data_IF_515705419994
#
_entry.id   IF_515705419994
#
_cell.length_a   1.000
_cell.length_b   1.000
_cell.length_c   1.000
_cell.angle_alpha   90.00
_cell.angle_beta   90.00
_cell.angle_gamma   90.00
#
_symmetry.space_group_name_H-M   'P 1'
#
loop_
_entity.id
_entity.type
_entity.pdbx_description
1 polymer ?
#
# COMPACT_ATOMS: atom_id res chain seq x y z
N UNK A 1 -1.19 -11.05 22.62
CA UNK A 1 -2.71 -11.19 23.14
C UNK A 1 -3.02 -10.82 24.27
N UNK A 2 -4.38 -10.55 23.94
CA UNK A 2 -5.12 -9.24 25.27
C UNK A 2 -5.91 -10.31 25.42
N UNK A 3 -5.77 -10.85 26.75
CA UNK A 3 -6.58 -12.26 27.46
C UNK A 3 -8.37 -11.62 26.91
N UNK A 4 -9.10 -12.32 26.92
CA UNK A 4 -10.75 -12.24 26.49
C UNK A 4 -11.56 -11.83 28.03
N UNK A 5 -10.31 -10.55 28.67
CA UNK A 5 -11.18 -9.82 29.96
C UNK A 5 -11.27 -8.18 29.68
N UNK A 6 -12.06 -8.10 28.64
CA UNK A 6 -12.41 -6.58 28.22
C UNK A 6 -12.27 -5.11 29.97
N UNK A 7 -12.05 -6.11 31.23
CA UNK A 7 -12.67 -5.57 32.45
C UNK A 7 -10.74 -4.70 32.58
N UNK A 8 -9.80 -5.64 31.88
CA UNK A 8 -8.09 -5.49 31.62
C UNK A 8 -7.66 -4.97 31.02
N UNK A 9 -8.33 -4.21 30.00
CA UNK A 9 -7.85 -3.79 28.59
C UNK A 9 -7.29 -2.53 29.12
N UNK A 10 -6.34 -2.37 28.69
CA UNK A 10 -5.51 -0.86 28.59
C UNK A 10 -5.21 -0.57 27.59
N UNK A 11 -5.28 1.03 27.49
CA UNK A 11 -4.52 1.99 25.95
C UNK A 11 -3.42 1.13 26.18
N UNK A 12 -2.97 1.13 24.50
CA UNK A 12 -1.15 1.03 24.37
C UNK A 12 -0.57 2.37 25.13
N UNK A 13 0.62 1.63 25.24
CA UNK A 13 1.50 2.68 26.17
C UNK A 13 1.58 3.91 25.49
N UNK A 14 2.01 5.37 25.76
CA UNK A 14 2.36 6.42 24.29
C UNK A 14 3.55 5.68 23.76
N UNK A 15 4.97 4.78 24.03
CA UNK A 15 6.17 4.87 23.04
C UNK A 15 5.57 4.36 22.23
N UNK A 16 4.51 3.73 21.52
CA UNK A 16 3.76 2.83 20.75
C UNK A 16 3.51 3.31 19.89
N UNK A 17 3.18 4.70 19.84
CA UNK A 17 3.15 5.44 18.82
C UNK A 17 4.12 6.94 18.87
N UNK A 18 4.66 6.90 19.73
CA UNK A 18 5.80 8.22 19.38
C UNK A 18 7.42 7.63 19.38
N UNK A 19 7.54 6.67 20.07
CA UNK A 19 9.13 6.23 19.50
C UNK A 19 9.99 5.89 18.59
N UNK A 20 10.70 6.99 17.88
CA UNK A 20 11.26 6.92 16.55
C UNK A 20 11.87 5.21 16.43
N UNK A 21 12.41 4.55 17.14
CA UNK A 21 13.05 3.20 17.26
C UNK A 21 11.83 2.37 16.80
N UNK A 22 10.54 2.29 17.39
CA UNK A 22 9.65 1.32 16.85
C UNK A 22 9.28 1.93 15.54
N UNK A 23 9.25 3.07 15.02
CA UNK A 23 8.52 3.15 13.67
C UNK A 23 9.66 2.53 12.84
N UNK A 24 11.13 2.86 13.06
CA UNK A 24 12.09 2.12 12.44
C UNK A 24 11.71 0.82 11.85
N UNK A 25 11.56 -0.11 13.40
CA UNK A 25 11.00 -1.39 12.89
C UNK A 25 10.22 -1.51 12.10
N UNK A 26 8.91 -0.64 12.39
CA UNK A 26 7.76 -0.61 11.67
C UNK A 26 8.03 -0.95 9.89
N UNK A 27 8.86 0.37 9.73
CA UNK A 27 9.46 0.21 8.36
C UNK A 27 9.66 -1.12 7.40
N UNK A 28 10.54 -1.38 8.39
CA UNK A 28 12.04 -2.72 7.83
C UNK A 28 11.09 -4.17 7.82
N UNK A 29 9.90 -4.10 8.89
CA UNK A 29 9.21 -5.40 9.18
C UNK A 29 7.60 -5.28 8.45
N UNK A 30 6.78 -4.50 9.07
CA UNK A 30 5.59 -4.73 8.63
C UNK A 30 4.98 -3.69 7.48
N UNK A 31 5.67 -2.73 7.22
CA UNK A 31 5.54 -2.73 6.06
C UNK A 31 6.66 -2.89 4.48
N UNK A 32 7.53 -3.55 5.37
CA UNK A 32 8.30 -4.35 4.15
C UNK A 32 7.93 -5.48 3.83
N UNK A 33 7.18 -6.80 5.02
CA UNK A 33 7.46 -7.70 5.01
C UNK A 33 5.75 -7.94 4.81
N UNK A 34 4.77 -6.61 4.80
CA UNK A 34 3.43 -6.97 5.10
C UNK A 34 2.95 -6.75 3.33
N UNK A 35 1.41 -7.16 3.08
CA UNK A 35 0.87 -6.47 2.07
C UNK A 35 0.39 -5.03 2.38
N UNK A 36 0.97 -3.88 1.20
CA UNK A 36 0.53 -2.56 1.21
C UNK A 36 -0.49 -2.03 0.16
N UNK A 37 -1.43 -1.76 0.42
CA UNK A 37 -2.50 -1.13 -0.68
C UNK A 37 -1.59 0.40 -1.14
N UNK A 38 -1.18 -0.11 -2.84
CA UNK A 38 -0.77 1.08 -3.31
C UNK A 38 -2.03 1.95 -4.22
N UNK A 39 -2.25 1.13 -4.35
CA UNK A 39 -3.81 2.23 -5.02
C UNK A 39 -4.52 1.06 -5.52
N UNK A 40 -5.65 1.62 -7.04
CA UNK A 40 -6.86 0.84 -7.52
C UNK A 40 -6.40 0.53 -8.78
N UNK A 41 -6.66 -0.61 -9.77
CA UNK A 41 -5.82 -1.29 -10.95
C UNK A 41 -6.74 0.36 -11.63
N UNK A 42 -7.87 0.34 -11.72
CA UNK A 42 -8.27 1.68 -12.46
C UNK A 42 -7.97 3.11 -12.91
N UNK A 43 -6.82 2.96 -12.07
CA UNK A 43 -5.42 4.12 -11.89
C UNK A 43 -4.36 4.22 -13.06
N UNK A 44 -4.51 2.78 -13.46
CA UNK A 44 -3.50 2.52 -13.92
C UNK A 44 -4.49 1.54 -15.37
N UNK A 45 -5.11 1.89 -16.16
CA UNK A 45 -6.50 0.71 -16.92
C UNK A 45 -6.34 0.68 -18.14
N UNK A 46 -4.61 1.13 -18.57
CA UNK A 46 -4.09 0.74 -20.03
C UNK A 46 -2.72 0.92 -19.67
N UNK A 47 -1.93 -0.11 -20.80
CA UNK A 47 -0.92 -0.42 -21.08
C UNK A 47 -0.13 1.00 -21.08
N UNK A 48 0.93 0.50 -20.63
CA UNK A 48 2.31 1.85 -20.29
C UNK A 48 1.88 3.06 -19.24
N UNK A 49 0.75 2.70 -18.86
CA UNK A 49 0.53 3.55 -17.52
C UNK A 49 1.03 3.58 -16.00
N UNK A 50 1.46 4.22 -15.58
CA UNK A 50 1.87 3.97 -14.13
C UNK A 50 1.67 4.69 -13.08
N UNK A 51 2.02 4.62 -11.84
CA UNK A 51 1.61 5.03 -10.64
C UNK A 51 2.86 5.01 -9.71
N UNK A 52 3.69 6.13 -9.21
CA UNK A 52 4.84 6.26 -8.27
C UNK A 52 4.16 6.11 -7.05
N UNK A 53 4.74 5.41 -5.77
CA UNK A 53 3.92 5.01 -4.73
C UNK A 53 5.55 4.88 -3.31
N UNK A 54 5.08 5.30 -2.29
CA UNK A 54 6.40 5.26 -1.08
C UNK A 54 6.07 3.79 -0.43
N UNK A 55 6.17 3.06 -0.02
CA UNK A 55 6.22 2.03 1.35
C UNK A 55 7.45 1.78 2.05
N UNK A 56 6.88 2.49 3.19
CA UNK A 56 7.82 2.35 4.16
C UNK A 56 8.92 3.47 3.58
N UNK A 57 10.23 3.33 3.51
CA UNK A 57 11.27 4.07 2.61
C UNK A 57 11.44 3.50 1.39
N UNK A 58 10.75 2.41 0.73
CA UNK A 58 11.28 2.19 -0.85
C UNK A 58 10.22 2.87 -1.31
N UNK A 59 10.40 3.37 -2.42
CA UNK A 59 10.51 3.97 -3.54
C UNK A 59 9.57 2.95 -4.73
N UNK A 60 8.24 2.94 -4.86
CA UNK A 60 7.99 2.18 -5.56
C UNK A 60 7.13 2.51 -6.83
N UNK A 61 7.25 1.86 -7.82
CA UNK A 61 6.31 2.15 -9.54
C UNK A 61 5.67 0.55 -9.63
N UNK A 62 4.45 1.50 -9.48
CA UNK A 62 3.52 0.23 -10.39
C UNK A 62 3.04 0.35 -11.49
N UNK A 63 3.00 -0.43 -12.50
CA UNK A 63 3.16 -0.26 -14.33
C UNK A 63 2.15 -1.45 -15.15
N UNK A 64 1.06 -1.05 -15.57
CA UNK A 64 0.55 -1.67 -16.49
C UNK A 64 1.65 -2.04 -17.48
N UNK A 65 1.77 -3.35 -17.57
CA UNK A 65 2.85 -3.52 -19.05
C UNK A 65 2.17 -3.65 -20.70
N UNK A 66 2.66 -4.06 -21.46
CA UNK A 66 2.23 -3.92 -22.60
C UNK A 66 0.91 -5.24 -22.88
N UNK A 67 1.30 -6.04 -22.38
CA UNK A 67 0.39 -7.27 -22.24
C UNK A 67 -0.75 -7.05 -21.69
N UNK A 68 -0.69 -6.20 -20.71
CA UNK A 68 -1.80 -5.56 -19.63
C UNK A 68 -1.81 -6.37 -18.46
N UNK A 69 -0.82 -6.81 -18.22
CA UNK A 69 -0.07 -7.49 -17.00
C UNK A 69 0.06 -6.46 -15.86
N UNK A 70 -0.21 -6.34 -14.78
CA UNK A 70 0.27 -5.19 -13.93
C UNK A 70 1.32 -5.90 -13.14
N UNK A 71 2.47 -5.16 -12.55
CA UNK A 71 3.80 -5.16 -12.01
C UNK A 71 4.10 -3.90 -11.05
N UNK A 72 5.23 -4.28 -10.17
CA UNK A 72 5.43 -3.31 -9.19
C UNK A 72 6.82 -3.76 -9.39
N UNK A 73 7.85 -2.42 -9.45
CA UNK A 73 9.31 -2.41 -9.27
C UNK A 73 9.87 -1.96 -8.57
N UNK A 74 11.00 -1.29 -8.11
CA UNK A 74 12.04 -0.74 -7.18
C UNK A 74 11.30 0.87 -8.24
N UNK A 75 11.32 2.12 -7.83
CA UNK A 75 11.66 3.25 -8.78
C UNK A 75 12.55 4.46 -8.39
N UNK A 76 13.96 2.91 -8.62
CA UNK A 76 14.97 3.25 -8.28
C UNK A 76 16.14 2.84 -9.70
N UNK A 77 16.62 3.89 -10.49
CA UNK A 77 17.36 3.59 -11.19
C UNK A 77 18.78 2.92 -10.79
N UNK A 78 19.00 1.92 -11.50
CA UNK A 78 19.95 0.90 -11.18
C UNK A 78 21.61 1.57 -11.59
N UNK A 79 21.66 2.59 -11.70
CA UNK A 79 23.23 3.66 -11.96
C UNK A 79 23.01 4.15 -11.15
N UNK A 80 22.67 4.88 -9.90
CA UNK A 80 22.85 5.75 -9.05
C UNK A 80 21.98 6.60 -8.27
N UNK A 81 20.59 5.71 -8.33
CA UNK A 81 19.76 5.73 -7.62
C UNK A 81 18.87 6.93 -7.68
N UNK A 82 18.59 7.52 -8.49
CA UNK A 82 17.71 8.25 -8.87
C UNK A 82 16.51 7.76 -9.40
N UNK A 83 15.42 8.54 -8.51
CA UNK A 83 14.10 7.81 -9.04
C UNK A 83 13.28 8.07 -10.48
N UNK A 84 12.84 7.31 -10.94
CA UNK A 84 12.82 7.10 -12.53
C UNK A 84 11.30 7.81 -13.05
N UNK A 85 10.70 8.06 -12.13
CA UNK A 85 8.68 8.51 -12.09
C UNK A 85 8.40 8.91 -11.04
N UNK A 86 7.82 9.99 -11.34
CA UNK A 86 6.96 10.51 -10.01
C UNK A 86 5.44 10.62 -10.45
N UNK A 87 4.48 10.43 -9.60
CA UNK A 87 3.08 10.57 -9.44
C UNK A 87 2.81 9.77 -10.65
N UNK A 88 1.54 9.70 -11.52
CA UNK A 88 1.20 8.98 -11.89
C UNK A 88 1.33 9.54 -13.29
N UNK A 89 1.17 8.78 -14.81
CA UNK A 89 1.26 8.70 -15.99
C UNK A 89 1.35 7.81 -17.19
N UNK A 90 1.64 7.83 -17.90
CA UNK A 90 1.94 7.09 -19.00
C UNK A 90 3.15 6.95 -20.05
N UNK A 91 3.72 5.67 -19.81
CA UNK A 91 4.90 5.89 -20.58
C UNK A 91 5.73 4.31 -21.48
N UNK A 92 6.41 4.31 -22.75
CA UNK A 92 6.32 3.29 -23.44
C UNK A 92 7.72 2.65 -22.62
N UNK A 93 8.43 3.22 -22.25
CA UNK A 93 9.73 3.30 -21.00
C UNK A 93 9.99 3.77 -20.37
N UNK A 94 10.39 3.64 -19.17
CA UNK A 94 10.61 4.07 -17.66
C UNK A 94 12.37 4.87 -18.18
N UNK A 95 12.18 6.10 -18.10
CA UNK A 95 13.44 6.56 -18.54
C UNK A 95 14.48 7.38 -17.46
N UNK A 96 15.48 7.03 -16.88
CA UNK A 96 16.18 7.57 -16.14
C UNK A 96 16.62 9.12 -16.07
N UNK A 97 15.54 10.66 -15.55
CA UNK A 97 15.90 11.74 -15.94
C UNK A 97 17.46 12.22 -15.68
N UNK A 98 18.40 11.22 -14.93
CA UNK A 98 19.84 11.61 -15.09
C UNK A 98 20.59 11.87 -16.03
N UNK A 99 20.64 10.48 -16.61
CA UNK A 99 21.84 9.54 -17.30
C UNK A 99 20.82 9.31 -18.70
N UNK A 100 19.39 8.98 -18.88
CA UNK A 100 18.63 8.36 -19.29
C UNK A 100 18.95 7.28 -19.60
N UNK A 101 19.35 6.25 -18.82
CA UNK A 101 19.62 4.57 -18.56
C UNK A 101 16.99 4.71 -18.70
N UNK A 102 17.00 3.71 -19.34
CA UNK A 102 15.89 3.35 -20.00
C UNK A 102 15.59 1.82 -19.75
N UNK A 103 14.57 1.73 -18.80
CA UNK A 103 13.68 0.43 -18.58
C UNK A 103 12.43 0.07 -19.46
N UNK A 104 12.32 -1.18 -19.85
CA UNK A 104 11.31 -1.77 -20.96
C UNK A 104 10.00 -1.95 -19.34
N UNK A 105 8.82 -1.60 -20.28
CA UNK A 105 7.69 -2.13 -18.35
C UNK A 105 7.72 -3.51 -17.99
N UNK A 106 8.23 -4.43 -18.40
CA UNK A 106 8.82 -5.94 -17.80
C UNK A 106 9.81 -5.45 -16.75
N UNK A 107 10.60 -4.71 -16.61
CA UNK A 107 11.38 -3.93 -15.84
C UNK A 107 12.83 -4.53 -16.20
N UNK A 108 13.11 -4.89 -17.48
CA UNK A 108 14.38 -4.99 -17.96
C UNK A 108 14.80 -4.07 -17.99
N UNK A 109 16.45 -3.89 -17.82
CA UNK A 109 17.56 -2.45 -18.81
C UNK A 109 17.15 -2.52 -20.40
N UNK A 110 16.99 -1.75 -20.59
CA UNK A 110 16.83 -1.48 -22.19
C UNK A 110 18.00 -0.84 -22.62
N UNK A 111 18.09 0.27 -22.39
CA UNK A 111 19.51 1.12 -23.13
C UNK A 111 19.98 1.59 -21.74
N UNK A 112 21.86 1.68 -21.65
CA UNK A 112 22.27 2.50 -20.69
C UNK A 112 23.45 3.03 -21.31
N UNK A 113 22.94 4.71 -21.66
CA UNK A 113 23.73 4.86 -22.93
C UNK A 113 25.61 5.17 -22.55
N UNK A 114 25.99 5.48 -23.42
CA UNK A 114 27.86 5.10 -23.27
C UNK A 114 28.74 3.42 -22.44
N UNK A 115 27.36 2.72 -22.42
CA UNK A 115 28.00 1.30 -21.74
C UNK A 115 28.41 0.49 -22.99
N UNK A 116 27.86 0.55 -24.17
CA UNK A 116 28.62 -0.24 -24.94
C UNK A 116 30.10 -1.00 -25.44
N UNK A 117 30.02 -1.57 -24.95
CA UNK A 117 31.57 -2.20 -25.02
C UNK A 117 32.48 -1.86 -23.79
N UNK A 118 31.53 -1.96 -22.72
CA UNK A 118 32.28 -1.62 -21.10
C UNK A 118 32.63 -3.58 -20.33
N UNK A 119 33.54 -3.62 -20.38
CA UNK A 119 34.27 -4.83 -19.63
C UNK A 119 33.02 -4.91 -18.68
N UNK A 120 32.78 -5.95 -18.61
CA UNK A 120 32.21 -6.67 -17.11
C UNK A 120 30.41 -5.96 -16.70
N UNK A 121 30.22 -4.87 -18.02
CA UNK A 121 29.31 -4.56 -17.80
C UNK A 121 27.91 -5.60 -18.43
N UNK A 122 26.94 -6.39 -17.76
CA UNK A 122 25.95 -7.22 -17.82
C UNK A 122 24.59 -6.26 -17.73
N UNK A 123 23.60 -5.98 -18.81
CA UNK A 123 22.98 -5.30 -18.45
C UNK A 123 22.02 -5.92 -17.95
N UNK A 124 21.32 -6.98 -17.72
CA UNK A 124 20.71 -8.32 -17.76
C UNK A 124 20.55 -8.07 -15.93
N UNK A 125 21.80 -7.86 -15.78
CA UNK A 125 22.00 -7.22 -13.53
C UNK A 125 21.87 -5.77 -13.43
N UNK A 126 21.28 -5.80 -14.72
CA UNK A 126 20.83 -3.95 -13.99
C UNK A 126 19.35 -3.72 -14.62
N UNK A 127 18.41 -5.15 -14.16
CA UNK A 127 17.44 -4.79 -14.37
C UNK A 127 16.28 -4.51 -12.88
N UNK A 128 15.70 -3.86 -12.64
CA UNK A 128 14.75 -3.43 -11.69
C UNK A 128 14.01 -4.40 -11.04
N UNK A 129 14.91 -3.94 -9.94
CA UNK A 129 14.21 -5.59 -8.94
C UNK A 129 12.57 -5.46 -8.84
N UNK A 130 11.89 -6.34 -8.76
CA UNK A 130 10.47 -6.62 -9.06
C UNK A 130 10.07 -6.77 -7.41
N UNK A 131 8.56 -6.25 -7.07
CA UNK A 131 8.16 -6.71 -5.75
C UNK A 131 6.90 -7.60 -6.02
N UNK A 132 6.67 -8.42 -5.38
CA UNK A 132 5.37 -9.01 -5.17
C UNK A 132 4.21 -8.27 -5.71
N UNK A 133 3.18 -8.77 -5.79
CA UNK A 133 1.84 -7.76 -6.43
C UNK A 133 1.00 -9.01 -6.53
N UNK A 134 -0.10 -8.36 -5.70
CA UNK A 134 -1.56 -8.84 -5.55
C UNK A 134 -2.59 -8.01 -5.86
N UNK A 135 -3.49 -8.59 -6.99
CA UNK A 135 -4.82 -7.88 -6.36
C UNK A 135 -6.10 -8.04 -5.92
N UNK A 136 -6.68 -7.55 -5.40
CA UNK A 136 -7.76 -8.13 -4.55
C UNK A 136 -9.10 -6.62 -4.94
N UNK A 137 -10.47 -7.45 -5.49
CA UNK A 137 -11.20 -6.64 -5.90
C UNK A 137 -11.07 -5.24 -6.22
N UNK A 138 -9.53 -5.37 -7.22
CA UNK A 138 -9.22 -3.75 -8.18
C UNK A 138 -7.99 -3.30 -7.01
N UNK A 139 -8.00 -3.31 -5.81
CA UNK A 139 -6.66 -2.76 -5.43
C UNK A 139 -5.52 -3.44 -5.46
N UNK A 140 -4.66 -3.09 -5.42
CA UNK A 140 -3.35 -3.56 -6.08
C UNK A 140 -2.55 -3.72 -5.02
N UNK A 141 -1.82 -4.39 -4.67
CA UNK A 141 -1.10 -4.62 -3.05
C UNK A 141 0.36 -4.80 -3.29
N UNK A 142 0.99 -4.67 -2.81
CA UNK A 142 2.53 -4.41 -3.01
C UNK A 142 3.46 -5.65 -1.73
N UNK A 143 3.98 -6.12 -1.77
CA UNK A 143 5.17 -6.49 -0.65
C UNK A 143 6.62 -6.59 -1.36
N UNK A 144 6.92 -5.37 -0.75
CA UNK A 144 8.56 -5.21 -0.46
C UNK A 144 9.94 -5.76 -0.34
N UNK A 145 9.19 -6.71 0.60
CA UNK A 145 9.93 -8.23 1.04
C UNK A 145 9.95 -9.46 -0.09
N UNK A 146 9.30 -9.88 -0.34
CA UNK A 146 8.79 -10.68 -1.64
C UNK A 146 8.49 -12.05 -0.41
N UNK A 147 7.93 -11.73 0.55
CA UNK A 147 8.09 -12.92 1.40
C UNK A 147 6.78 -13.36 2.13
N UNK A 148 5.94 -12.31 1.95
CA UNK A 148 4.39 -12.50 2.25
C UNK A 148 3.43 -13.79 1.43
N UNK A 149 3.02 -14.15 2.73
CA UNK A 149 2.22 -15.39 2.01
C UNK A 149 0.50 -14.85 1.40
N UNK A 150 -0.12 -15.57 0.62
CA UNK A 150 -0.85 -15.23 -0.69
C UNK A 150 -1.75 -14.01 0.07
N UNK A 151 -2.25 -12.97 0.23
CA UNK A 151 -2.95 -11.84 0.40
C UNK A 151 -4.72 -12.49 0.55
N UNK A 152 -5.01 -13.40 -0.57
CA UNK A 152 -5.79 -13.56 -0.33
C UNK A 152 -6.93 -14.05 1.08
N UNK A 153 -6.28 -15.48 1.39
CA UNK A 153 -6.62 -15.77 2.99
C UNK A 153 -7.10 -14.84 3.67
N UNK A 154 -6.34 -13.55 3.84
CA UNK A 154 -6.43 -12.91 5.25
C UNK A 154 -7.33 -11.63 4.49
N UNK A 155 -7.66 -11.63 3.42
CA UNK A 155 -9.33 -11.01 3.27
C UNK A 155 -10.20 -11.58 2.75
N UNK A 156 -10.22 -13.25 3.36
CA UNK A 156 -11.41 -14.24 2.72
C UNK A 156 -12.54 -13.47 3.89
N UNK A 157 -12.50 -12.78 4.89
CA UNK A 157 -13.54 -12.65 6.09
C UNK A 157 -14.33 -11.41 5.63
N UNK A 158 -13.29 -10.67 5.00
CA UNK A 158 -14.55 -9.37 4.14
C UNK A 158 -15.21 -9.81 2.74
N UNK A 159 -15.11 -10.21 2.69
CA UNK A 159 -15.56 -10.59 1.46
C UNK A 159 -17.06 -10.96 0.99
N UNK A 160 -17.73 -11.58 1.95
CA UNK A 160 -19.18 -11.57 2.65
C UNK A 160 -19.61 -9.85 2.78
N UNK A 161 -18.77 -8.89 3.44
CA UNK A 161 -19.51 -7.51 3.44
C UNK A 161 -18.95 -7.09 2.33
N UNK A 162 -18.16 -6.72 1.49
CA UNK A 162 -17.70 -6.21 0.27
C UNK A 162 -18.16 -6.53 -0.97
N UNK A 163 -18.65 -7.83 -1.40
CA UNK A 163 -19.10 -8.30 -2.68
C UNK A 163 -19.96 -7.50 -3.41
N UNK A 164 -20.93 -7.45 -2.47
CA UNK A 164 -22.21 -6.53 -3.47
C UNK A 164 -21.90 -4.94 -3.76
N UNK A 165 -20.48 -4.51 -3.39
CA UNK A 165 -20.14 -3.02 -3.88
C UNK A 165 -19.50 -3.09 -5.16
N UNK A 166 -19.60 -3.89 -5.88
CA UNK A 166 -18.72 -4.48 -7.08
C UNK A 166 -17.21 -3.38 -7.01
N UNK A 167 -16.35 -3.63 -5.92
CA UNK A 167 -15.28 -2.33 -6.13
C UNK A 167 -14.71 -2.51 -7.26
N UNK A 168 -14.40 -4.35 -7.89
CA UNK A 168 -13.53 -4.26 -8.74
C UNK A 168 -14.22 -3.34 -10.33
N UNK A 169 -15.51 -2.75 -10.10
CA UNK A 169 -15.86 -2.27 -11.46
C UNK A 169 -16.09 -0.83 -10.97
N UNK A 170 -15.65 -0.39 -9.79
CA UNK A 170 -15.61 1.00 -9.73
C UNK A 170 -14.18 1.88 -10.22
N UNK A 171 -14.28 3.11 -10.39
CA UNK A 171 -13.27 3.91 -11.02
C UNK A 171 -12.80 5.05 -9.86
N UNK A 172 -11.56 4.89 -9.38
CA UNK A 172 -11.18 6.00 -8.05
C UNK A 172 -11.50 7.37 -9.46
N UNK A 173 -12.11 8.41 -8.60
CA UNK A 173 -12.16 9.46 -9.36
C UNK A 173 -11.18 10.53 -9.14
N UNK A 174 -10.91 10.58 -7.71
CA UNK A 174 -9.73 11.93 -7.34
C UNK A 174 -9.11 11.03 -6.36
N UNK A 175 -7.66 11.33 -6.24
CA UNK A 175 -6.71 11.11 -5.66
C UNK A 175 -6.21 12.38 -4.58
N UNK A 176 -5.81 12.61 -3.43
CA UNK A 176 -5.06 13.82 -2.69
C UNK A 176 -4.00 13.20 -1.94
N UNK A 177 -3.53 13.81 -1.53
CA UNK A 177 -2.24 13.72 -0.44
C UNK A 177 -2.66 14.65 0.26
N UNK A 178 -2.30 14.66 1.98
CA UNK A 178 -1.98 15.30 3.08
C UNK A 178 -1.41 14.44 3.98
N UNK A 179 -0.13 15.87 4.47
CA UNK A 179 0.34 15.33 5.42
C UNK A 179 -0.03 15.48 7.08
N UNK A 180 -0.24 14.48 8.14
CA UNK A 180 -0.59 14.62 8.93
C UNK A 180 0.31 14.77 10.47
N UNK A 181 0.59 15.55 11.24
CA UNK A 181 1.57 15.31 12.25
C UNK A 181 1.17 14.40 13.24
N UNK A 182 0.40 13.18 12.78
CA UNK A 182 0.57 11.78 13.47
C UNK A 182 1.28 11.03 13.64
N UNK A 183 1.16 9.43 14.26
CA UNK A 183 1.60 8.53 13.79
C UNK A 183 0.45 7.90 13.16
N UNK A 184 1.06 6.96 12.28
CA UNK A 184 0.08 6.10 11.41
C UNK A 184 -1.13 5.38 11.89
N UNK A 185 -0.70 4.84 13.65
CA UNK A 185 -1.47 3.84 13.94
C UNK A 185 -2.42 4.55 14.25
N UNK A 186 -2.38 5.98 14.90
CA UNK A 186 -3.43 7.13 15.73
C UNK A 186 -4.21 6.96 14.64
N UNK A 187 -3.92 7.51 13.09
CA UNK A 187 -4.94 7.45 12.07
C UNK A 187 -5.46 6.33 12.06
N UNK A 188 -4.96 5.29 11.78
CA UNK A 188 -5.61 4.05 11.51
C UNK A 188 -6.82 3.46 12.70
N UNK A 189 -6.29 3.86 13.62
CA UNK A 189 -7.41 3.62 14.72
C UNK A 189 -8.41 4.51 14.72
N UNK A 190 -8.35 5.26 14.99
CA UNK A 190 -9.36 6.50 14.54
C UNK A 190 -10.26 6.24 13.85
N UNK A 191 -9.86 6.07 12.40
CA UNK A 191 -10.81 5.36 11.28
C UNK A 191 -11.14 4.24 11.50
N UNK A 192 -10.83 3.14 12.33
CA UNK A 192 -11.29 2.17 12.44
C UNK A 192 -12.48 1.80 13.59
N UNK A 193 -12.19 2.73 14.63
CA UNK A 193 -13.61 2.86 15.79
C UNK A 193 -14.64 3.37 14.80
N UNK A 194 -15.39 3.33 15.45
CA UNK A 194 -17.22 4.40 15.31
C UNK A 194 -17.62 4.78 16.97
N UNK A 195 -16.98 5.23 17.28
CA UNK A 195 -17.03 4.98 19.20
C UNK A 195 -17.19 6.77 19.16
N UNK A 196 -16.66 7.39 18.72
CA UNK A 196 -16.48 9.06 18.46
C UNK A 196 -17.53 9.54 17.52
N UNK A 197 -18.44 8.46 16.68
CA UNK A 197 -18.94 9.12 15.81
C UNK A 197 -20.38 10.01 16.42
N UNK A 198 -21.25 9.72 17.20
CA UNK A 198 -22.41 10.04 18.08
C UNK A 198 -21.98 10.81 18.83
N UNK A 199 -20.35 11.83 18.75
CA UNK A 199 -20.16 12.85 19.83
C UNK A 199 -19.39 13.61 18.69
N UNK A 200 -18.32 13.22 18.13
CA UNK A 200 -17.30 13.91 17.43
C UNK A 200 -18.14 14.28 16.31
N UNK A 201 -19.05 13.76 15.57
CA UNK A 201 -19.33 13.58 14.03
C UNK A 201 -21.22 13.89 14.40
N UNK A 202 -21.49 14.23 15.95
CA UNK A 202 -23.19 13.98 15.46
C UNK A 202 -24.02 15.10 14.41
N UNK A 203 -23.63 15.97 13.66
CA UNK A 203 -24.39 16.87 13.12
C UNK A 203 -23.72 16.48 11.64
N UNK A 204 -23.19 15.54 11.29
CA UNK A 204 -22.63 15.17 9.95
C UNK A 204 -22.60 13.86 9.42
N UNK A 205 -21.83 12.37 10.71
CA UNK A 205 -21.71 11.38 10.24
C UNK A 205 -22.76 10.31 11.05
N UNK A 206 -23.48 10.86 12.36
CA UNK A 206 -24.38 10.18 13.39
C UNK A 206 -25.36 9.59 12.76
N UNK A 207 -25.78 10.58 12.00
CA UNK A 207 -27.44 10.18 10.80
C UNK A 207 -27.23 9.19 10.36
N UNK A 208 -25.92 9.12 9.14
CA UNK A 208 -25.80 7.84 8.18
C UNK A 208 -24.87 6.76 8.80
N UNK A 209 -23.88 6.76 9.86
CA UNK A 209 -23.27 5.71 10.60
C UNK A 209 -23.32 6.08 12.22
N UNK A 210 -24.67 5.86 12.96
CA UNK A 210 -24.69 5.94 14.03
C UNK A 210 -23.66 4.89 14.98
N UNK A 211 -23.19 5.63 15.95
CA UNK A 211 -22.10 4.80 16.53
C UNK A 211 -22.74 3.07 17.09
N UNK A 212 -23.88 2.81 17.36
CA UNK A 212 -24.32 1.69 17.65
C UNK A 212 -24.66 0.74 17.01
N UNK A 213 -24.83 0.77 15.41
CA UNK A 213 -24.81 0.24 14.15
C UNK A 213 -23.16 0.01 13.95
N UNK A 214 -22.11 0.44 14.62
CA UNK A 214 -20.82 0.07 13.89
C UNK A 214 -20.63 -1.03 13.93
N UNK A 215 -20.28 -2.45 13.36
CA UNK A 215 -19.90 -3.20 13.81
C UNK A 215 -18.30 -3.76 12.87
N UNK A 216 -17.38 -3.94 13.66
CA UNK A 216 -16.12 -3.62 13.84
C UNK A 216 -15.17 -5.43 13.38
N UNK A 217 -15.54 -5.09 12.29
CA UNK A 217 -14.44 -6.32 11.74
C UNK A 217 -13.09 -5.73 12.06
N UNK A 218 -12.42 -6.77 13.00
CA UNK A 218 -11.10 -6.47 13.02
C UNK A 218 -10.05 -7.76 12.60
N UNK A 219 -9.26 -7.39 11.94
CA UNK A 219 -7.96 -8.54 10.99
C UNK A 219 -6.72 -8.82 11.40
N UNK A 220 -6.87 -7.98 12.35
CA UNK A 220 -5.69 -7.88 13.34
C UNK A 220 -6.53 -7.92 14.96
N UNK A 221 -6.70 -9.07 15.40
CA UNK A 221 -7.48 -9.29 16.47
C UNK A 221 -6.92 -7.97 17.95
N UNK A 222 -8.10 -6.98 17.66
CA UNK A 222 -8.22 -5.82 18.56
C UNK A 222 -9.37 -5.86 19.01
N UNK A 223 -9.62 -7.25 20.01
CA UNK A 223 -11.09 -7.42 20.23
C UNK A 223 -11.31 -6.12 21.30
N UNK A 224 -12.23 -5.00 20.99
CA UNK A 224 -13.26 -4.47 21.28
C UNK A 224 -14.05 -5.37 21.76
N UNK A 225 -14.66 -4.98 23.23
CA UNK A 225 -15.51 -5.61 24.20
C UNK A 225 -17.32 -5.81 23.88
N UNK A 226 -17.52 -7.28 23.03
CA UNK A 226 -18.68 -7.11 22.34
C UNK A 226 -19.68 -6.68 23.40
N UNK A 227 -20.90 -5.40 23.45
CA UNK A 227 -21.78 -5.02 24.44
C UNK A 227 -22.20 -6.67 24.96
N UNK A 228 -22.97 -6.16 26.31
CA UNK A 228 -23.43 -8.10 26.63
C UNK A 228 -25.02 -7.66 25.67
N UNK A 229 -25.46 -8.37 25.02
CA UNK A 229 -26.99 -8.05 24.31
C UNK A 229 -27.55 -7.80 26.03
N UNK A 230 -28.48 -6.48 26.18
CA UNK A 230 -29.73 -6.63 26.80
C UNK A 230 -31.20 -7.62 26.47
#
# INVERSE_FOLDING_TARGET
VAGDDSRAAHSMPGWYSNDPAMFEQEKSSLFADGWVCAGHASEIASPGQYMAVKIGDEPVVVVRDRKGDVRAYSNVCRHRGMALVEGKGKAAVLTCPYHAWSYDLDGALRKAPYMDGVEGFDPTACALPEFALEEWRGFLFVNTGNNAPPLAPDLAGLEPFVANYRIEERHSTETWFEEWGTNWKSLVENFMEGYHLSVTHATTLDSITPTELCEKLSLIHISEPTRPSS
#
